data_IF_216984044347
#
_entry.id   IF_216984044347
#
_cell.length_a   1.000
_cell.length_b   1.000
_cell.length_c   1.000
_cell.angle_alpha   90.00
_cell.angle_beta   90.00
_cell.angle_gamma   90.00
#
_symmetry.space_group_name_H-M   'P 1'
#
loop_
_entity.id
_entity.type
_entity.pdbx_description
1 polymer ?
#
# COMPACT_ATOMS: atom_id res chain seq x y z
N UNK A 1 -12.56 -15.39 -20.21
CA UNK A 1 -12.85 -15.65 -19.14
C UNK A 1 -11.96 -15.68 -17.77
N UNK A 2 -10.96 -16.00 -17.73
CA UNK A 2 -9.79 -16.15 -16.93
C UNK A 2 -9.18 -14.64 -16.04
N UNK A 3 -8.84 -13.97 -17.20
CA UNK A 3 -8.35 -12.76 -17.12
C UNK A 3 -9.38 -12.09 -16.19
N UNK A 4 -10.44 -11.68 -16.62
CA UNK A 4 -11.57 -11.13 -16.19
C UNK A 4 -12.16 -11.26 -14.53
N UNK A 5 -11.82 -13.06 -14.61
CA UNK A 5 -12.02 -13.50 -12.80
C UNK A 5 -10.97 -13.15 -12.56
N UNK A 6 -10.17 -13.27 -12.67
CA UNK A 6 -8.59 -12.37 -12.01
C UNK A 6 -8.56 -11.03 -11.39
N UNK A 7 -8.84 -10.29 -12.39
CA UNK A 7 -9.05 -8.85 -12.40
C UNK A 7 -9.95 -8.79 -11.05
N UNK A 8 -10.89 -9.04 -11.36
CA UNK A 8 -12.03 -8.64 -10.45
C UNK A 8 -11.80 -9.64 -8.89
N UNK A 9 -10.96 -9.92 -8.97
CA UNK A 9 -10.56 -11.07 -7.49
C UNK A 9 -9.72 -10.42 -6.99
N UNK A 10 -8.41 -9.93 -7.16
CA UNK A 10 -7.59 -9.06 -7.27
C UNK A 10 -8.04 -7.63 -6.35
N UNK A 11 -9.04 -7.11 -7.21
CA UNK A 11 -9.57 -5.69 -6.67
C UNK A 11 -10.69 -6.00 -5.35
N UNK A 12 -10.95 -7.32 -5.40
CA UNK A 12 -12.29 -7.80 -3.98
C UNK A 12 -11.24 -7.81 -3.13
N UNK A 13 -9.92 -8.34 -3.33
CA UNK A 13 -8.76 -8.45 -2.37
C UNK A 13 -7.77 -7.23 -1.61
N UNK A 14 -7.61 -6.60 -2.56
CA UNK A 14 -7.08 -5.06 -2.56
C UNK A 14 -7.85 -4.31 -1.61
N UNK A 15 -9.64 -3.95 -2.52
CA UNK A 15 -10.42 -3.54 -1.54
C UNK A 15 -10.74 -3.68 0.05
N UNK A 16 -10.60 -5.37 0.25
CA UNK A 16 -11.12 -6.02 1.57
C UNK A 16 -10.19 -5.83 2.32
N UNK A 17 -8.57 -5.70 2.27
CA UNK A 17 -7.66 -5.43 3.12
C UNK A 17 -7.57 -4.01 3.37
N UNK A 18 -7.63 -3.56 2.02
CA UNK A 18 -7.37 -1.95 2.82
C UNK A 18 -8.29 -1.13 3.63
N UNK A 19 -9.81 -1.75 2.83
CA UNK A 19 -10.87 -1.63 4.27
C UNK A 19 -10.59 -1.73 5.59
N UNK A 20 -10.50 -2.49 5.81
CA UNK A 20 -10.30 -3.64 7.05
C UNK A 20 -8.62 -2.79 7.43
N UNK A 21 -7.78 -2.25 6.95
CA UNK A 21 -6.76 -1.74 7.77
C UNK A 21 -7.28 0.13 7.65
N UNK A 22 -7.93 0.42 6.86
CA UNK A 22 -8.66 1.54 7.09
C UNK A 22 -9.23 1.87 8.29
N UNK A 23 -9.94 1.35 9.01
CA UNK A 23 -10.33 1.29 10.24
C UNK A 23 -9.22 1.86 11.55
N UNK A 24 -7.76 1.71 10.55
CA UNK A 24 -6.69 1.83 12.32
C UNK A 24 -6.85 2.97 12.59
N UNK A 25 -7.57 4.25 10.90
CA UNK A 25 -7.50 5.51 11.93
C UNK A 25 -8.17 5.79 12.93
N UNK A 26 -9.19 5.25 13.40
CA UNK A 26 -10.10 5.08 14.75
C UNK A 26 -9.40 5.28 16.10
N UNK A 27 -8.10 4.12 16.50
CA UNK A 27 -7.26 4.19 17.10
C UNK A 27 -5.96 4.80 17.44
N UNK A 28 -5.93 5.39 15.98
CA UNK A 28 -4.13 6.60 15.89
C UNK A 28 -4.86 7.61 16.53
N UNK A 29 -6.23 8.39 15.99
CA UNK A 29 -6.91 9.67 16.32
C UNK A 29 -7.32 9.69 17.69
N UNK A 30 -7.97 8.33 18.50
CA UNK A 30 -7.97 8.39 19.77
C UNK A 30 -6.44 8.67 21.05
N UNK A 31 -5.49 8.08 19.85
CA UNK A 31 -3.91 7.74 20.61
C UNK A 31 -3.71 9.20 21.13
N UNK A 32 -3.63 9.63 19.50
CA UNK A 32 -3.47 11.03 19.15
C UNK A 32 -4.06 12.25 20.63
N UNK A 33 -5.06 12.20 20.12
CA UNK A 33 -5.71 12.76 21.16
C UNK A 33 -5.92 12.96 22.26
N UNK A 34 -6.03 11.56 23.24
CA UNK A 34 -5.57 11.15 24.42
C UNK A 34 -4.20 11.74 24.62
N UNK A 35 -3.00 11.12 23.90
CA UNK A 35 -1.95 11.87 24.48
C UNK A 35 -1.61 13.30 24.46
N UNK A 36 -2.37 14.07 23.16
CA UNK A 36 -2.37 15.66 23.67
C UNK A 36 -3.19 16.28 25.08
N UNK A 37 -3.84 15.98 25.42
CA UNK A 37 -4.72 15.87 26.65
C UNK A 37 -4.24 15.39 28.07
N UNK A 38 -3.66 13.96 27.63
CA UNK A 38 -2.72 13.33 28.77
C UNK A 38 -1.24 14.47 29.04
N UNK A 39 -0.70 14.82 28.17
CA UNK A 39 0.64 16.22 28.06
C UNK A 39 0.35 17.27 28.00
N UNK A 40 -0.93 18.11 27.46
CA UNK A 40 -1.25 19.30 27.77
C UNK A 40 -2.25 19.76 29.15
N UNK A 41 -2.95 19.21 29.57
CA UNK A 41 -4.08 19.02 30.37
C UNK A 41 -3.70 18.81 31.83
N UNK A 42 -2.97 17.34 31.80
CA UNK A 42 -2.49 16.64 32.69
C UNK A 42 -1.54 16.39 33.31
N UNK A 43 -0.63 17.52 32.22
CA UNK A 43 1.30 17.21 32.62
C UNK A 43 1.87 15.63 32.68
N UNK A 44 0.97 14.59 32.11
CA UNK A 44 0.82 12.85 32.35
C UNK A 44 1.36 12.20 30.94
N UNK A 45 2.59 12.56 29.88
CA UNK A 45 2.79 12.26 29.02
C UNK A 45 3.14 10.94 29.07
N UNK A 46 2.72 9.61 28.27
CA UNK A 46 3.28 8.81 27.85
C UNK A 46 4.63 8.39 26.70
N UNK A 47 4.99 6.98 27.24
CA UNK A 47 6.26 6.92 26.46
C UNK A 47 6.37 5.93 25.46
N UNK A 48 4.94 5.06 25.19
CA UNK A 48 4.12 4.09 24.27
C UNK A 48 3.72 4.65 23.86
N UNK A 49 2.42 5.91 23.42
CA UNK A 49 1.76 6.16 22.86
C UNK A 49 1.77 6.34 21.48
N UNK A 50 3.01 7.66 21.13
CA UNK A 50 3.39 7.97 19.72
C UNK A 50 4.18 6.59 19.04
N UNK A 51 4.81 5.60 19.48
CA UNK A 51 5.10 4.52 18.76
C UNK A 51 3.88 3.45 18.31
N UNK A 52 3.08 2.99 19.06
CA UNK A 52 1.64 2.65 18.54
C UNK A 52 1.32 2.98 17.81
N UNK A 53 1.05 4.82 17.77
CA UNK A 53 0.28 5.48 16.43
C UNK A 53 1.63 5.68 15.44
N UNK A 54 2.61 5.20 15.51
CA UNK A 54 3.43 5.35 14.36
C UNK A 54 3.54 3.81 13.67
N UNK A 55 3.36 2.88 14.32
CA UNK A 55 2.89 2.03 13.56
C UNK A 55 2.08 1.44 13.18
N UNK A 56 0.13 1.72 14.13
CA UNK A 56 -0.53 1.37 13.27
C UNK A 56 -0.87 2.77 12.29
N UNK A 57 -0.17 3.90 12.07
CA UNK A 57 -0.31 4.55 10.79
C UNK A 57 1.01 3.72 9.59
N UNK A 58 1.36 3.27 9.98
CA UNK A 58 2.59 2.79 9.05
C UNK A 58 1.77 1.39 8.27
N UNK A 59 1.02 1.12 8.87
CA UNK A 59 0.28 -0.45 8.68
C UNK A 59 -1.20 0.32 7.84
N UNK A 60 -1.62 1.39 8.21
CA UNK A 60 -2.73 1.94 7.63
C UNK A 60 -2.53 2.28 6.05
N UNK A 61 -1.30 2.74 6.45
CA UNK A 61 -1.00 3.74 5.04
C UNK A 61 -0.82 2.53 3.79
N UNK A 62 0.20 2.26 4.13
CA UNK A 62 1.38 0.74 3.05
C UNK A 62 0.12 0.05 2.40
N UNK A 63 -0.73 -0.50 3.44
CA UNK A 63 -2.04 -1.62 2.90
C UNK A 63 -3.24 -0.90 2.32
N UNK A 64 -3.14 0.39 2.27
CA UNK A 64 -3.74 1.43 0.89
C UNK A 64 -3.44 1.36 -0.18
N UNK A 65 -1.91 1.06 -0.40
CA UNK A 65 -1.56 1.42 -1.76
C UNK A 65 -2.58 0.53 -2.62
N UNK A 66 -2.09 -0.78 -2.73
CA UNK A 66 -3.06 -1.92 -3.58
C UNK A 66 -4.26 -1.43 -3.83
N UNK A 67 -5.04 -1.33 -2.64
CA UNK A 67 -6.63 -0.59 -2.79
C UNK A 67 -6.75 0.70 -3.84
N UNK A 68 -6.04 2.26 -3.39
CA UNK A 68 -6.07 2.91 -4.29
C UNK A 68 -5.41 2.78 -5.98
N UNK A 69 -5.09 1.68 -6.22
CA UNK A 69 -4.52 1.42 -7.72
C UNK A 69 -6.07 0.73 -8.09
N UNK A 70 -6.51 -0.18 -7.35
CA UNK A 70 -7.98 -0.54 -8.10
C UNK A 70 -8.12 0.45 -8.61
N UNK A 71 -8.51 2.29 -7.83
CA UNK A 71 -9.55 3.32 -8.24
C UNK A 71 -8.32 4.30 -9.62
N UNK A 72 -7.09 3.64 -9.82
CA UNK A 72 -6.38 5.03 -10.64
C UNK A 72 -6.24 6.02 -9.88
N UNK A 73 -5.68 6.14 -8.26
CA UNK A 73 -6.06 7.15 -7.24
C UNK A 73 -4.74 7.32 -7.02
N UNK A 74 -3.20 7.00 -7.57
CA UNK A 74 -2.00 7.40 -7.28
C UNK A 74 -2.09 8.42 -8.20
N UNK A 75 -1.26 9.88 -7.93
CA UNK A 75 -0.89 10.82 -8.25
C UNK A 75 -0.03 10.83 -9.31
N UNK A 76 -0.28 10.79 -10.51
CA UNK A 76 -0.05 10.98 -12.01
C UNK A 76 0.87 12.16 -12.56
N UNK A 77 1.54 12.41 -13.18
CA UNK A 77 1.91 13.62 -13.99
C UNK A 77 1.71 13.59 -14.82
N UNK A 78 0.16 14.27 -15.12
CA UNK A 78 -0.48 14.17 -16.68
C UNK A 78 -0.42 15.23 -17.34
N UNK A 79 0.79 16.20 -17.55
CA UNK A 79 0.87 17.27 -18.03
C UNK A 79 1.24 16.98 -19.33
N UNK A 80 2.17 15.51 -19.70
CA UNK A 80 2.70 15.37 -20.89
C UNK A 80 2.07 14.58 -21.80
N UNK A 81 1.05 12.86 -20.54
CA UNK A 81 0.01 12.36 -21.41
C UNK A 81 -1.26 12.88 -21.57
N UNK A 82 -1.79 13.58 -20.95
CA UNK A 82 -2.49 14.36 -21.83
C UNK A 82 -2.77 15.02 -23.13
N UNK A 83 -1.34 15.09 -23.75
CA UNK A 83 -1.19 15.76 -25.08
C UNK A 83 -1.30 14.65 -26.08
N UNK A 84 -1.41 13.53 -25.91
CA UNK A 84 -1.33 12.32 -26.65
C UNK A 84 -2.54 11.92 -27.18
N UNK A 85 -3.47 11.56 -27.89
CA UNK A 85 -4.27 10.61 -28.92
C UNK A 85 -4.50 9.45 -27.48
N UNK A 86 -5.79 9.69 -27.55
CA UNK A 86 -6.15 7.63 -26.33
C UNK A 86 -5.36 6.67 -26.80
N UNK A 87 -5.11 6.64 -27.91
CA UNK A 87 -4.26 5.28 -28.38
C UNK A 87 -2.75 5.29 -28.25
N UNK A 88 -2.27 6.25 -28.11
CA UNK A 88 -0.45 6.40 -27.54
C UNK A 88 -0.85 7.24 -26.10
N UNK A 89 -1.58 6.94 -25.60
CA UNK A 89 -1.71 6.93 -24.00
C UNK A 89 -1.54 5.75 -23.55
N UNK A 90 -2.58 4.52 -24.47
CA UNK A 90 -3.10 3.21 -24.14
C UNK A 90 -1.24 2.58 -24.39
N UNK A 91 -0.79 2.68 -25.56
CA UNK A 91 0.23 2.25 -26.23
C UNK A 91 1.78 2.47 -24.88
N UNK A 92 2.06 3.52 -24.01
CA UNK A 92 2.66 4.27 -23.78
C UNK A 92 2.21 3.52 -22.19
N UNK A 93 1.06 3.44 -21.33
CA UNK A 93 0.95 2.69 -20.47
C UNK A 93 1.19 1.15 -20.62
N UNK A 94 0.69 0.78 -21.53
CA UNK A 94 1.13 -0.71 -22.05
C UNK A 94 2.67 -0.68 -22.16
N UNK A 95 3.20 -0.13 -22.16
CA UNK A 95 4.83 -0.08 -22.50
C UNK A 95 5.97 0.34 -21.31
N UNK A 96 5.41 0.85 -20.66
CA UNK A 96 5.75 2.05 -19.15
C UNK A 96 5.77 1.67 -18.29
N UNK A 97 4.37 1.10 -18.01
CA UNK A 97 3.65 0.71 -16.76
C UNK A 97 4.66 -0.30 -16.49
N UNK A 98 4.79 -1.49 -17.42
CA UNK A 98 5.27 -2.65 -16.74
C UNK A 98 6.99 -2.99 -16.38
N UNK A 99 7.64 -1.40 -17.57
CA UNK A 99 8.93 -1.47 -17.35
C UNK A 99 9.16 -0.75 -16.39
N UNK A 100 8.50 0.10 -15.49
CA UNK A 100 8.90 0.93 -14.45
C UNK A 100 8.53 0.18 -13.33
N UNK A 101 6.93 -0.29 -13.43
CA UNK A 101 6.24 -0.69 -12.03
C UNK A 101 6.49 -2.10 -11.64
N UNK A 102 6.87 -2.89 -12.57
CA UNK A 102 7.26 -4.41 -11.99
C UNK A 102 8.39 -4.60 -11.36
N UNK A 103 10.02 -3.60 -12.37
CA UNK A 103 10.80 -4.26 -11.33
C UNK A 103 10.61 -3.55 -9.89
N UNK A 104 10.13 -2.38 -10.19
CA UNK A 104 10.30 -1.90 -8.58
C UNK A 104 9.75 -2.82 -7.70
N UNK A 105 8.38 -3.07 -8.19
CA UNK A 105 7.40 -3.73 -7.22
C UNK A 105 7.96 -4.69 -6.98
N UNK A 106 8.52 -5.52 -7.57
CA UNK A 106 9.78 -6.95 -7.54
C UNK A 106 10.24 -6.77 -6.29
N UNK A 107 11.48 -5.81 -6.39
CA UNK A 107 12.29 -5.45 -5.40
C UNK A 107 12.00 -4.76 -4.28
N UNK A 108 11.02 -4.06 -4.68
CA UNK A 108 10.37 -3.67 -3.18
C UNK A 108 9.92 -5.49 -2.17
N UNK A 109 9.01 -5.96 -2.83
CA UNK A 109 8.57 -7.52 -2.11
C UNK A 109 9.88 -7.94 -1.95
N UNK A 110 10.73 -8.55 -2.65
CA UNK A 110 11.63 -9.16 -2.00
C UNK A 110 12.72 -8.34 -1.12
N UNK A 111 13.27 -7.36 -1.12
CA UNK A 111 14.11 -6.96 0.06
C UNK A 111 12.99 -6.10 1.28
N UNK A 112 11.46 -5.98 1.12
CA UNK A 112 10.79 -6.04 2.58
C UNK A 112 10.46 -7.45 2.83
N UNK A 113 10.63 -8.22 2.05
CA UNK A 113 9.98 -9.64 2.43
C UNK A 113 11.62 -10.55 3.27
N UNK A 114 12.96 -9.72 2.68
CA UNK A 114 14.28 -10.43 3.57
C UNK A 114 13.90 -9.54 4.51
N UNK A 115 14.02 -8.45 4.70
CA UNK A 115 13.81 -7.57 6.05
C UNK A 115 12.85 -8.03 6.86
N UNK A 116 11.71 -8.37 6.80
CA UNK A 116 10.50 -8.97 7.69
C UNK A 116 10.79 -10.10 8.26
N UNK A 117 11.42 -11.08 7.69
CA UNK A 117 11.98 -12.16 7.46
C UNK A 117 13.14 -11.86 8.83
N UNK A 118 14.19 -11.38 8.42
CA UNK A 118 15.05 -10.91 9.27
C UNK A 118 14.60 -10.48 10.63
N UNK A 119 14.06 -9.33 10.83
CA UNK A 119 13.40 -8.42 11.88
C UNK A 119 12.60 -9.38 12.60
N UNK A 120 11.83 -10.35 12.00
CA UNK A 120 11.08 -11.34 12.75
C UNK A 120 11.84 -12.39 13.30
N UNK A 121 12.84 -12.90 13.10
CA UNK A 121 14.22 -13.83 13.72
C UNK A 121 14.76 -13.15 14.51
N UNK A 122 14.80 -11.82 14.72
CA UNK A 122 15.61 -11.18 16.05
C UNK A 122 14.72 -10.94 17.09
N UNK A 123 13.74 -10.76 16.92
CA UNK A 123 12.47 -9.79 17.15
C UNK A 123 12.67 -8.39 17.28
N UNK A 124 12.88 -7.90 16.48
CA UNK A 124 13.22 -6.46 16.15
C UNK A 124 12.34 -5.48 17.07
N UNK A 125 12.80 -4.83 17.67
CA UNK A 125 12.08 -3.28 18.24
C UNK A 125 12.38 -2.43 17.87
N UNK A 126 11.76 -1.53 17.94
CA UNK A 126 11.87 0.02 17.80
C UNK A 126 13.44 0.69 19.00
N UNK A 127 13.77 1.47 18.62
CA UNK A 127 15.30 2.19 19.18
C UNK A 127 14.45 3.35 20.39
N UNK A 128 13.70 3.22 21.03
CA UNK A 128 12.91 4.18 22.12
C UNK A 128 12.94 3.31 23.33
N UNK A 129 12.71 3.86 24.09
CA UNK A 129 12.49 3.40 25.84
C UNK A 129 11.84 2.52 25.62
N UNK A 130 10.33 2.50 25.02
CA UNK A 130 9.59 1.77 25.16
C UNK A 130 9.92 0.27 24.20
N UNK A 131 10.62 0.20 23.32
CA UNK A 131 10.84 -1.03 23.13
C UNK A 131 9.93 -1.58 22.17
N UNK A 132 8.90 -0.76 21.56
CA UNK A 132 7.84 -1.73 20.76
C UNK A 132 8.14 -2.78 19.65
N UNK A 133 7.74 -3.73 19.34
CA UNK A 133 7.84 -4.80 18.43
C UNK A 133 7.90 -4.56 16.75
N UNK A 134 8.84 -3.99 16.34
CA UNK A 134 8.63 -3.52 14.73
C UNK A 134 8.65 -4.46 13.83
N UNK A 135 8.74 -5.83 14.05
CA UNK A 135 8.92 -6.83 12.99
C UNK A 135 7.09 -7.02 12.51
N UNK A 136 5.99 -6.69 13.37
CA UNK A 136 4.81 -6.89 12.95
C UNK A 136 4.49 -6.25 11.65
N UNK A 137 4.91 -5.05 11.62
CA UNK A 137 4.61 -3.59 10.65
C UNK A 137 5.72 -4.03 10.06
N UNK A 138 7.14 -4.79 9.79
CA UNK A 138 7.92 -5.06 8.82
C UNK A 138 7.36 -6.33 7.67
N UNK A 139 6.31 -6.84 8.35
CA UNK A 139 5.47 -8.06 7.79
C UNK A 139 4.29 -7.84 7.00
N UNK A 140 3.93 -6.82 7.65
CA UNK A 140 2.37 -5.91 6.85
C UNK A 140 3.16 -5.04 5.34
N UNK A 141 4.01 -4.21 5.46
CA UNK A 141 4.83 -3.71 5.00
C UNK A 141 5.19 -5.09 3.32
N UNK A 142 5.90 -5.97 3.53
CA UNK A 142 6.05 -6.91 2.80
C UNK A 142 4.77 -7.38 2.01
N UNK A 143 3.78 -7.41 3.17
CA UNK A 143 2.59 -8.11 2.66
C UNK A 143 1.94 -7.20 1.91
N UNK A 144 1.91 -5.85 1.66
CA UNK A 144 1.25 -4.75 0.92
C UNK A 144 2.10 -4.64 -0.08
N UNK A 145 3.37 -4.70 -0.15
CA UNK A 145 4.21 -4.93 -1.51
C UNK A 145 3.90 -5.66 -2.35
N UNK A 146 3.70 -6.73 -1.97
CA UNK A 146 2.97 -7.98 -2.64
C UNK A 146 1.47 -8.04 -2.92
N UNK A 147 0.73 -7.28 -2.60
CA UNK A 147 -1.16 -7.42 -3.03
C UNK A 147 -0.76 -6.14 -3.98
N UNK A 148 0.38 -5.29 -3.60
CA UNK A 148 0.46 -3.86 -4.66
C UNK A 148 0.91 -4.65 -5.92
N UNK A 149 1.81 -5.52 -6.19
CA UNK A 149 2.24 -6.14 -7.80
C UNK A 149 1.44 -7.06 -8.01
N UNK A 150 0.24 -8.24 -7.29
CA UNK A 150 -0.44 -8.49 -7.95
C UNK A 150 -1.51 -7.56 -7.88
N UNK A 151 -2.02 -6.79 -7.75
CA UNK A 151 -2.61 -5.47 -8.51
C UNK A 151 -2.27 -5.06 -9.22
N UNK A 152 -1.48 -4.19 -9.05
CA UNK A 152 -0.17 -3.95 -10.55
C UNK A 152 -0.53 -5.03 -11.79
N UNK A 153 -0.42 -6.32 -11.71
CA UNK A 153 -0.48 -7.15 -12.80
C UNK A 153 -2.44 -6.99 -13.56
N UNK A 154 -3.63 -6.97 -12.22
CA UNK A 154 -4.14 -6.52 -12.93
C UNK A 154 -4.80 -5.22 -13.76
N UNK A 155 -4.07 -4.34 -12.79
CA UNK A 155 -4.05 -2.75 -14.00
C UNK A 155 -3.78 -3.47 -14.99
N UNK A 156 -2.52 -3.91 -15.38
CA UNK A 156 -1.96 -3.82 -16.56
C UNK A 156 -2.72 -4.68 -17.55
N UNK A 157 -3.33 -5.71 -16.91
CA UNK A 157 -4.57 -6.65 -17.88
C UNK A 157 -5.56 -5.59 -18.22
N UNK A 158 -6.44 -5.10 -17.60
CA UNK A 158 -7.40 -4.22 -18.04
C UNK A 158 -6.84 -3.30 -19.15
N UNK A 159 -5.77 -2.97 -19.29
CA UNK A 159 -5.37 -1.83 -19.98
C UNK A 159 -4.65 -2.70 -21.16
N UNK A 160 -4.39 -3.74 -21.42
CA UNK A 160 -4.03 -4.69 -22.01
C UNK A 160 -5.37 -5.53 -23.04
N UNK A 161 -6.41 -5.39 -22.06
CA UNK A 161 -7.18 -6.46 -22.56
C UNK A 161 -8.36 -4.78 -23.47
N UNK A 162 -8.35 -3.96 -22.90
CA UNK A 162 -9.06 -2.50 -23.69
C UNK A 162 -8.27 -2.23 -24.75
N UNK A 163 -6.56 -2.18 -24.71
CA UNK A 163 -6.18 -1.84 -26.30
C UNK A 163 -6.69 -2.87 -27.25
N UNK A 164 -6.61 -4.63 -27.07
CA UNK A 164 -6.62 -5.49 -28.03
C UNK A 164 -8.23 -6.11 -28.46
N UNK A 165 -9.12 -5.47 -27.26
CA UNK A 165 -10.50 -5.91 -27.60
C UNK A 165 -11.73 -4.43 -27.64
N UNK A 166 -11.11 -3.46 -27.08
CA UNK A 166 -12.18 -2.28 -27.00
C UNK A 166 -12.75 -2.23 -25.33
N UNK A 167 -12.56 -3.30 -24.69
CA UNK A 167 -13.41 -3.70 -23.57
C UNK A 167 -13.26 -3.44 -22.79
N UNK A 168 -13.83 -2.52 -21.95
CA UNK A 168 -13.06 -2.33 -20.09
C UNK A 168 -13.89 -3.71 -19.22
N UNK A 169 -12.82 -3.96 -18.09
CA UNK A 169 -13.08 -5.12 -17.64
C UNK A 169 -12.85 -4.85 -15.86
#
# INVERSE_FOLDING_TARGET
MVIRKYVKTMDKISISVGKFFSFLIIPIVILQAGETLLRYVFNSPTVWSWEVAMLLYGAHFITGAAWVMTYDGHVRTDMVFSKFSPKKQQILELILFPLIFFPFAAVMVWKCTDNALYSLSIRETTYTQWAAPLYPLKVIIAFSFLLLLLQGIAKWLRVFVQFTKGEEI
#
